data_IF_300815155536
#
_entry.id   IF_300815155536
#
_cell.length_a   1.000
_cell.length_b   1.000
_cell.length_c   1.000
_cell.angle_alpha   90.00
_cell.angle_beta   90.00
_cell.angle_gamma   90.00
#
_symmetry.space_group_name_H-M   'P 1'
#
loop_
_entity.id
_entity.type
_entity.pdbx_description
1 polymer ?
#
# COMPACT_ATOMS: atom_id res chain seq x y z
N UNK A 1 27.25 24.66 27.84
CA UNK A 1 26.95 23.45 28.47
C UNK A 1 25.81 22.72 27.56
N UNK A 2 26.08 20.74 27.82
CA UNK A 2 24.57 20.34 27.37
C UNK A 2 24.29 20.00 28.87
N UNK A 3 23.15 20.54 28.92
CA UNK A 3 22.13 20.28 29.54
C UNK A 3 21.06 19.19 29.36
N UNK A 4 21.84 17.95 30.03
CA UNK A 4 21.74 16.47 29.81
C UNK A 4 20.12 16.21 31.23
N UNK A 5 19.57 15.81 30.52
CA UNK A 5 17.94 15.42 31.36
C UNK A 5 18.36 14.10 32.08
N UNK A 6 18.51 13.86 33.49
CA UNK A 6 18.42 12.60 34.53
C UNK A 6 17.55 11.84 34.25
N UNK A 7 16.95 10.62 34.58
CA UNK A 7 16.05 9.53 34.94
C UNK A 7 15.89 10.13 36.10
N UNK A 8 14.74 10.37 36.89
CA UNK A 8 14.02 11.04 38.28
C UNK A 8 14.53 12.31 38.46
N UNK A 9 15.25 13.19 37.75
CA UNK A 9 14.94 14.46 37.81
C UNK A 9 13.77 15.33 37.79
N UNK A 10 13.48 16.19 38.87
CA UNK A 10 12.27 16.89 38.73
C UNK A 10 12.28 17.81 37.21
N UNK A 11 11.35 18.22 36.24
CA UNK A 11 11.10 19.11 35.56
C UNK A 11 9.76 20.10 36.41
N UNK A 12 9.99 21.61 36.07
CA UNK A 12 8.66 21.79 36.57
C UNK A 12 8.21 22.96 34.97
N UNK A 13 7.07 23.14 34.82
CA UNK A 13 6.47 23.87 33.81
C UNK A 13 5.59 24.66 34.00
N UNK A 14 5.07 25.93 33.72
CA UNK A 14 3.73 26.58 33.69
C UNK A 14 3.07 26.18 32.57
N UNK A 15 1.79 26.42 32.63
CA UNK A 15 0.93 26.58 31.65
C UNK A 15 0.69 27.66 31.03
N UNK A 16 0.68 27.30 29.96
CA UNK A 16 0.78 28.53 29.00
C UNK A 16 -0.50 29.67 29.12
N UNK A 17 -0.49 31.07 28.59
CA UNK A 17 -1.50 31.49 28.98
C UNK A 17 -2.47 31.54 27.91
N UNK A 18 -2.39 30.90 26.76
CA UNK A 18 -3.09 30.70 25.30
C UNK A 18 -4.23 29.49 25.30
N UNK A 19 -3.63 28.38 26.61
CA UNK A 19 -4.48 27.19 27.11
C UNK A 19 -5.91 27.58 27.27
N UNK A 20 -6.63 26.41 26.26
CA UNK A 20 -8.43 26.29 26.39
C UNK A 20 -8.72 26.46 27.67
N UNK A 21 -9.91 26.96 27.90
CA UNK A 21 -10.45 26.67 29.19
C UNK A 21 -10.73 25.21 29.64
N UNK A 22 -11.80 24.19 28.65
CA UNK A 22 -11.86 22.56 29.02
C UNK A 22 -10.56 22.40 29.18
N UNK A 23 -9.27 22.52 28.64
CA UNK A 23 -8.03 21.51 29.38
C UNK A 23 -7.93 22.01 30.88
N UNK A 24 -7.77 23.59 30.95
CA UNK A 24 -7.60 23.90 32.00
C UNK A 24 -8.43 23.20 33.52
N UNK A 25 -10.02 22.97 33.04
CA UNK A 25 -11.19 22.11 33.56
C UNK A 25 -10.95 20.87 33.91
N UNK A 26 -10.15 19.90 32.81
CA UNK A 26 -9.59 18.68 33.05
C UNK A 26 -8.56 18.59 33.64
N UNK A 27 -7.34 19.48 33.86
CA UNK A 27 -6.45 19.43 34.21
C UNK A 27 -6.39 19.72 36.23
N UNK A 28 -7.58 20.58 36.41
CA UNK A 28 -8.26 20.68 37.60
C UNK A 28 -8.85 19.26 37.87
N UNK A 29 -9.74 18.81 37.11
CA UNK A 29 -10.83 17.41 38.05
C UNK A 29 -9.18 16.02 37.51
N UNK A 30 -8.27 16.37 37.07
CA UNK A 30 -7.18 15.10 37.14
C UNK A 30 -6.66 15.52 38.74
N UNK A 31 -5.90 16.96 38.93
CA UNK A 31 -5.30 16.91 40.08
C UNK A 31 -6.73 16.54 41.69
N UNK A 32 -7.73 16.75 41.18
CA UNK A 32 -8.64 16.77 42.36
C UNK A 32 -8.66 14.85 42.78
N UNK A 33 -8.58 13.87 41.40
CA UNK A 33 -8.94 13.01 41.66
C UNK A 33 -7.82 12.08 41.43
N UNK A 34 -6.32 12.48 41.05
CA UNK A 34 -5.24 11.87 41.57
C UNK A 34 -4.66 11.98 42.51
N UNK A 35 -4.51 13.40 42.98
CA UNK A 35 -3.75 14.42 44.22
C UNK A 35 -1.82 13.78 44.39
N UNK A 36 -1.98 12.76 45.25
CA UNK A 36 -0.82 12.32 44.95
C UNK A 36 -0.65 12.37 43.96
N UNK A 37 -0.72 11.57 43.19
CA UNK A 37 -0.41 10.71 41.78
C UNK A 37 -0.56 11.87 40.88
N UNK A 38 -0.83 12.49 40.65
CA UNK A 38 -1.04 13.46 39.86
C UNK A 38 0.35 13.96 38.96
N UNK A 39 1.68 14.13 39.54
CA UNK A 39 2.57 14.31 38.96
C UNK A 39 3.27 12.95 38.25
N UNK A 40 2.62 11.94 38.12
CA UNK A 40 3.22 10.45 37.81
C UNK A 40 2.31 10.61 36.74
N UNK A 41 0.90 10.82 37.18
CA UNK A 41 0.07 10.37 35.72
C UNK A 41 0.23 11.97 34.83
N UNK A 42 0.62 13.14 34.88
CA UNK A 42 1.04 14.12 33.89
C UNK A 42 2.43 13.98 33.70
N UNK A 43 3.37 13.25 34.22
CA UNK A 43 4.51 12.55 33.28
C UNK A 43 4.14 11.52 32.37
N UNK A 44 3.21 10.72 32.39
CA UNK A 44 3.08 9.71 31.50
C UNK A 44 2.15 10.11 30.13
N UNK A 45 1.41 11.22 30.41
CA UNK A 45 1.05 11.98 29.45
C UNK A 45 1.70 12.77 28.45
N UNK A 46 3.05 13.77 29.37
CA UNK A 46 4.31 14.07 28.84
C UNK A 46 4.93 13.01 27.65
N UNK A 47 5.36 11.79 28.29
CA UNK A 47 6.04 11.01 28.01
C UNK A 47 5.51 10.46 26.39
N UNK A 48 4.10 9.87 26.62
CA UNK A 48 3.15 10.40 25.57
C UNK A 48 3.75 10.75 24.49
N UNK A 49 3.61 12.19 24.88
CA UNK A 49 3.01 13.46 23.83
C UNK A 49 4.71 13.66 23.60
N UNK A 50 5.60 13.01 23.98
CA UNK A 50 7.17 13.30 23.79
C UNK A 50 7.25 12.27 22.57
N UNK A 51 6.76 10.92 22.85
CA UNK A 51 7.09 9.77 22.24
C UNK A 51 5.97 10.14 20.77
N UNK A 52 4.91 10.51 20.40
CA UNK A 52 4.12 11.15 19.47
C UNK A 52 4.63 11.97 18.51
N UNK A 53 5.09 12.92 19.49
CA UNK A 53 5.83 14.32 18.62
C UNK A 53 7.14 13.86 17.65
N UNK A 54 7.87 12.90 18.46
CA UNK A 54 9.02 11.59 17.95
C UNK A 54 8.48 10.77 16.36
N UNK A 55 7.48 10.16 16.66
CA UNK A 55 6.54 9.81 15.62
C UNK A 55 6.05 10.69 14.05
N UNK A 56 5.93 11.81 15.17
CA UNK A 56 5.93 13.25 13.33
C UNK A 56 7.26 12.98 12.45
N UNK A 57 7.92 13.50 12.92
CA UNK A 57 9.11 13.61 12.92
C UNK A 57 9.58 12.84 12.08
N UNK A 58 9.20 11.38 12.13
CA UNK A 58 9.77 9.90 11.22
C UNK A 58 8.70 10.30 10.06
N UNK A 59 8.70 9.89 8.74
CA UNK A 59 8.02 9.73 7.98
C UNK A 59 7.45 8.14 7.78
N UNK A 60 6.81 8.04 9.03
CA UNK A 60 5.73 6.57 9.51
C UNK A 60 4.72 6.97 9.07
N UNK A 61 4.10 5.86 8.43
CA UNK A 61 2.20 5.37 7.88
C UNK A 61 2.43 4.93 9.18
N UNK A 62 0.81 4.87 9.52
CA UNK A 62 0.16 3.86 10.53
C UNK A 62 -1.15 3.14 10.31
N UNK A 63 -0.69 1.61 9.55
CA UNK A 63 -1.86 1.23 9.13
C UNK A 63 -2.59 0.63 10.43
N UNK A 64 -3.76 0.54 10.37
CA UNK A 64 -4.82 0.38 11.10
C UNK A 64 -4.89 -1.66 10.16
N UNK A 65 -5.03 -3.00 11.19
CA UNK A 65 -5.21 -3.77 10.89
C UNK A 65 -6.71 -4.15 10.78
N UNK A 66 -7.52 -4.49 9.34
CA UNK A 66 -9.08 -4.87 9.96
C UNK A 66 -9.51 -5.82 10.89
N UNK A 67 -8.73 -6.48 10.38
CA UNK A 67 -8.88 -8.33 11.61
C UNK A 67 -7.67 -8.45 12.48
N UNK A 68 -8.19 -9.40 13.80
CA UNK A 68 -6.94 -9.89 14.65
C UNK A 68 -6.26 -10.82 13.94
N UNK A 69 -4.72 -10.71 13.27
CA UNK A 69 -4.20 -11.64 12.67
C UNK A 69 -3.52 -13.01 12.96
N UNK A 70 -3.43 -14.08 12.60
CA UNK A 70 -3.11 -15.29 12.90
C UNK A 70 -1.92 -15.58 13.20
N UNK A 71 -1.39 -16.64 14.24
CA UNK A 71 0.00 -16.53 14.53
C UNK A 71 1.20 -16.46 12.98
N UNK A 72 1.06 -17.05 12.20
CA UNK A 72 1.61 -17.28 10.87
C UNK A 72 1.48 -15.22 10.33
N UNK A 73 0.44 -15.07 10.29
CA UNK A 73 0.48 -14.03 9.28
C UNK A 73 1.20 -12.72 10.44
N UNK A 74 1.23 -12.75 11.81
CA UNK A 74 2.10 -12.32 12.49
C UNK A 74 3.24 -12.56 12.46
N UNK A 75 4.05 -13.54 12.63
CA UNK A 75 5.63 -14.17 12.10
C UNK A 75 5.76 -13.47 10.70
N UNK A 76 5.00 -13.85 9.75
CA UNK A 76 5.15 -13.68 8.29
C UNK A 76 5.78 -11.70 8.33
N UNK A 77 4.74 -11.13 9.17
CA UNK A 77 4.39 -9.75 9.08
C UNK A 77 6.03 -8.74 9.78
N UNK A 78 6.55 -9.77 10.37
CA UNK A 78 8.23 -9.66 10.91
C UNK A 78 9.21 -10.17 10.27
N UNK A 79 9.11 -10.71 9.24
CA UNK A 79 10.38 -11.25 8.64
C UNK A 79 11.05 -10.29 7.60
N UNK A 80 11.80 -10.27 7.65
CA UNK A 80 12.05 -9.13 7.06
C UNK A 80 12.43 -9.24 5.14
N UNK A 81 11.99 -10.23 3.96
CA UNK A 81 11.88 -10.39 3.07
C UNK A 81 9.67 -9.62 3.01
N UNK A 82 9.40 -10.16 4.04
CA UNK A 82 8.02 -9.28 3.93
C UNK A 82 7.73 -8.21 4.11
N UNK A 83 8.72 -7.73 5.40
CA UNK A 83 8.55 -5.92 5.78
C UNK A 83 9.38 -5.85 4.23
N UNK A 84 10.14 -5.76 3.52
CA UNK A 84 10.91 -5.68 2.29
C UNK A 84 9.47 -5.53 0.69
N UNK A 85 8.93 -6.71 0.76
CA UNK A 85 7.16 -6.71 -0.33
C UNK A 85 6.59 -5.33 0.39
N UNK A 86 6.50 -5.17 1.47
CA UNK A 86 5.27 -4.34 1.90
C UNK A 86 5.99 -2.80 1.79
N UNK A 87 7.24 -2.60 1.68
CA UNK A 87 7.72 -1.49 1.39
C UNK A 87 8.07 -1.44 0.08
N UNK A 88 8.21 -1.94 -0.69
CA UNK A 88 8.04 -1.79 -2.27
C UNK A 88 6.63 -1.76 -2.70
N UNK A 89 5.72 -2.41 -2.25
CA UNK A 89 4.51 -2.10 -2.78
C UNK A 89 3.76 -0.93 -2.46
N UNK A 90 4.10 -0.46 -1.42
CA UNK A 90 4.21 1.34 -0.52
C UNK A 90 4.54 2.04 -1.81
N UNK A 91 6.09 1.64 -1.92
CA UNK A 91 6.89 2.94 -3.13
C UNK A 91 6.09 2.89 -4.57
N UNK A 92 6.06 2.14 -4.75
CA UNK A 92 5.25 1.71 -5.80
C UNK A 92 3.77 2.47 -6.01
N UNK A 93 2.76 2.29 -4.86
CA UNK A 93 1.42 3.29 -4.78
C UNK A 93 1.85 4.60 -4.38
N UNK A 94 2.82 5.00 -3.55
CA UNK A 94 3.37 6.40 -3.71
C UNK A 94 4.28 7.31 -4.91
N UNK A 95 4.76 6.14 -5.98
CA UNK A 95 5.00 7.03 -7.45
C UNK A 95 4.05 7.02 -8.34
N UNK A 96 3.34 5.69 -8.90
CA UNK A 96 2.34 5.33 -9.53
C UNK A 96 1.13 4.81 -8.84
N UNK A 97 0.17 5.27 -8.68
CA UNK A 97 -0.78 4.62 -8.09
C UNK A 97 -1.70 3.88 -8.98
N UNK A 98 -1.71 4.28 -10.35
CA UNK A 98 -2.71 3.32 -11.58
C UNK A 98 -2.05 2.28 -11.63
N UNK A 99 -0.63 2.23 -11.64
CA UNK A 99 -0.29 0.63 -12.21
C UNK A 99 -0.02 0.36 -11.19
N UNK A 100 -0.11 0.50 -10.19
CA UNK A 100 -0.02 0.00 -8.34
C UNK A 100 -1.44 -0.92 -8.64
N UNK A 101 -2.34 0.00 -8.76
CA UNK A 101 -3.86 -1.11 -8.73
C UNK A 101 -4.07 -1.69 -9.87
N UNK A 102 -3.52 -1.72 -10.85
CA UNK A 102 -3.60 -2.66 -11.75
C UNK A 102 -3.34 -3.93 -11.82
N UNK A 103 -1.96 -3.72 -11.34
CA UNK A 103 -0.46 -5.11 -10.99
C UNK A 103 -1.79 -5.84 -9.99
N UNK A 104 -2.11 -5.14 -8.73
CA UNK A 104 -2.46 -5.77 -7.99
C UNK A 104 -3.87 -6.28 -8.28
N UNK A 105 -4.37 -5.54 -9.19
CA UNK A 105 -5.93 -6.49 -9.39
C UNK A 105 -5.88 -7.54 -10.57
N UNK A 106 -4.19 -7.61 -11.59
CA UNK A 106 -4.14 -8.19 -11.97
C UNK A 106 -3.69 -9.75 -11.33
N UNK A 107 -2.74 -9.43 -10.45
CA UNK A 107 -2.12 -10.18 -9.23
C UNK A 107 -3.47 -11.01 -8.47
N UNK A 108 -4.46 -10.29 -7.90
CA UNK A 108 -5.75 -10.79 -6.98
C UNK A 108 -6.63 -11.59 -8.39
N UNK A 109 -6.88 -11.10 -9.45
CA UNK A 109 -7.82 -11.79 -10.47
C UNK A 109 -7.30 -12.91 -11.45
N UNK A 110 -5.81 -12.55 -11.12
CA UNK A 110 -5.24 -14.16 -12.02
C UNK A 110 -5.35 -13.72 -13.16
N UNK A 111 -5.66 -12.24 -13.89
CA UNK A 111 -5.61 -11.89 -15.22
C UNK A 111 -3.87 -12.05 -15.37
N UNK A 112 -3.83 -12.38 -16.57
CA UNK A 112 -2.54 -12.19 -16.79
C UNK A 112 -2.17 -11.14 -17.77
N UNK A 113 -3.21 -10.47 -18.51
CA UNK A 113 -2.93 -9.13 -18.89
C UNK A 113 -3.36 -7.64 -17.93
N UNK A 114 -2.13 -6.92 -18.07
CA UNK A 114 -2.44 -5.68 -17.29
C UNK A 114 -3.28 -4.94 -17.57
N UNK A 115 -3.57 -4.43 -19.31
CA UNK A 115 -4.34 -3.99 -19.92
C UNK A 115 -5.62 -4.15 -19.84
N UNK A 116 -6.09 -5.05 -19.88
CA UNK A 116 -7.80 -5.63 -19.36
C UNK A 116 -7.96 -5.48 -18.01
N UNK A 117 -6.93 -5.68 -16.76
CA UNK A 117 -7.30 -4.78 -15.66
C UNK A 117 -7.58 -3.29 -15.20
N UNK A 118 -7.07 -2.91 -16.25
CA UNK A 118 -7.07 -1.27 -16.13
C UNK A 118 -8.86 -1.05 -16.97
N UNK A 119 -9.31 -1.46 -17.43
CA UNK A 119 -10.72 -1.79 -18.01
C UNK A 119 -11.87 -2.54 -17.04
N UNK A 120 -11.60 -3.82 -16.55
CA UNK A 120 -12.05 -4.11 -15.24
C UNK A 120 -12.38 -3.00 -14.21
N UNK A 121 -11.59 -2.00 -14.14
CA UNK A 121 -11.43 -0.88 -13.00
C UNK A 121 -12.35 0.15 -13.18
N UNK A 122 -12.85 0.28 -14.53
CA UNK A 122 -13.87 1.29 -15.37
C UNK A 122 -15.16 0.78 -15.15
N UNK A 123 -15.21 -0.69 -15.27
CA UNK A 123 -16.84 -0.69 -15.62
C UNK A 123 -17.19 -0.88 -13.44
N UNK A 124 -16.50 -1.07 -12.60
CA UNK A 124 -17.20 -1.19 -11.49
C UNK A 124 -17.09 0.29 -11.05
N UNK A 125 -16.97 1.52 -11.62
CA UNK A 125 -17.08 2.46 -11.14
C UNK A 125 -18.22 2.84 -11.65
N UNK A 126 -18.75 2.57 -12.87
CA UNK A 126 -20.04 2.67 -13.52
C UNK A 126 -21.01 2.45 -12.77
N UNK A 127 -20.97 1.79 -11.80
CA UNK A 127 -22.45 0.55 -11.07
C UNK A 127 -22.78 1.83 -10.09
N UNK A 128 -21.99 2.41 -9.36
CA UNK A 128 -22.26 3.29 -7.90
C UNK A 128 -23.25 4.14 -8.41
N UNK A 129 -23.41 4.44 -9.41
CA UNK A 129 -24.72 5.78 -9.80
C UNK A 129 -26.09 5.72 -10.01
N UNK A 130 -26.46 4.05 -10.20
CA UNK A 130 -27.80 4.53 -10.45
C UNK A 130 -28.67 3.26 -9.29
N UNK A 131 -28.88 4.01 -8.43
CA UNK A 131 -30.23 3.09 -7.51
C UNK A 131 -30.92 4.10 -6.26
N UNK A 132 -30.87 5.43 -6.71
CA UNK A 132 -31.82 6.44 -6.02
C UNK A 132 -32.34 7.36 -6.99
N UNK A 133 -33.88 7.32 -6.72
CA UNK A 133 -34.76 8.33 -7.90
C UNK A 133 -34.84 8.97 -8.94
N UNK A 134 -35.80 8.12 -9.56
CA UNK A 134 -36.62 9.07 -10.75
C UNK A 134 -37.00 10.15 -10.77
N UNK A 135 -36.98 10.82 -12.15
CA UNK A 135 -37.78 11.68 -12.72
C UNK A 135 -37.34 11.90 -13.88
N UNK A 136 -37.95 11.88 -15.42
CA UNK A 136 -38.10 12.53 -16.41
C UNK A 136 -36.74 13.52 -17.50
N UNK A 137 -36.86 13.30 -19.08
CA UNK A 137 -37.40 12.88 -19.86
C UNK A 137 -35.83 13.74 -21.04
N UNK A 138 -35.96 12.93 -22.07
CA UNK A 138 -35.78 13.11 -23.35
C UNK A 138 -34.29 14.05 -23.39
N UNK A 139 -33.14 13.35 -24.14
CA UNK A 139 -33.22 13.36 -25.97
C UNK A 139 -31.85 12.95 -26.06
N UNK A 140 -32.30 11.63 -27.08
CA UNK A 140 -31.36 11.10 -27.70
C UNK A 140 -30.71 12.04 -28.82
N UNK A 141 -29.95 12.51 -29.10
CA UNK A 141 -28.88 12.67 -29.95
C UNK A 141 -27.20 13.02 -30.21
N UNK A 142 -26.51 12.38 -31.21
CA UNK A 142 -25.10 12.75 -31.68
C UNK A 142 -23.85 12.01 -31.04
N UNK A 143 -23.78 11.13 -31.61
CA UNK A 143 -22.46 10.07 -31.12
C UNK A 143 -22.37 8.99 -32.22
N UNK A 144 -22.86 9.14 -33.84
CA UNK A 144 -22.61 8.82 -34.65
C UNK A 144 -22.09 9.39 -36.19
N UNK A 145 -20.91 10.02 -35.60
CA UNK A 145 -20.10 10.09 -36.84
C UNK A 145 -18.32 10.78 -36.50
N UNK A 146 -17.91 9.58 -35.77
CA UNK A 146 -16.16 9.69 -35.37
C UNK A 146 -15.92 8.41 -35.31
N UNK A 147 -16.49 7.56 -35.43
CA UNK A 147 -15.63 6.61 -34.90
C UNK A 147 -15.32 5.42 -36.04
N UNK A 148 -15.31 5.94 -37.51
CA UNK A 148 -15.01 5.53 -38.90
C UNK A 148 -13.35 5.84 -39.58
N UNK A 149 -12.34 6.27 -38.56
CA UNK A 149 -10.94 6.25 -39.54
C UNK A 149 -10.18 5.51 -39.11
N UNK A 150 -9.64 4.21 -38.53
CA UNK A 150 -8.22 3.81 -38.54
C UNK A 150 -8.80 2.02 -37.96
N UNK A 151 -8.82 1.31 -38.74
CA UNK A 151 -9.47 -0.25 -38.01
C UNK A 151 -8.43 -1.53 -39.52
N UNK A 152 -7.95 -0.74 -40.28
CA UNK A 152 -7.58 -1.42 -41.78
C UNK A 152 -6.43 -1.86 -41.50
N UNK A 153 -5.19 -1.46 -40.31
CA UNK A 153 -3.96 -1.77 -40.88
C UNK A 153 -3.30 -3.12 -39.79
N UNK A 154 -4.41 -3.91 -39.21
CA UNK A 154 -4.14 -5.09 -38.29
C UNK A 154 -4.12 -6.13 -38.84
N UNK A 155 -5.24 -6.37 -39.73
CA UNK A 155 -5.65 -7.67 -40.30
C UNK A 155 -4.57 -8.38 -41.23
N UNK A 156 -3.20 -7.84 -41.02
CA UNK A 156 -2.16 -8.98 -42.15
C UNK A 156 -1.58 -9.14 -40.77
N UNK A 157 -1.17 -9.39 -39.89
CA UNK A 157 -0.09 -10.19 -39.09
C UNK A 157 -0.51 -11.97 -38.89
N UNK A 158 -0.01 -12.41 -39.46
CA UNK A 158 -0.13 -14.10 -40.34
C UNK A 158 0.97 -14.51 -38.55
N UNK A 159 0.33 -14.82 -38.35
CA UNK A 159 0.35 -15.76 -37.10
C UNK A 159 1.36 -17.35 -37.59
N UNK A 160 1.43 -18.07 -38.61
CA UNK A 160 1.37 -18.90 -38.95
C UNK A 160 3.47 -19.13 -39.18
N UNK A 161 3.66 -17.69 -39.30
CA UNK A 161 5.55 -17.98 -39.68
C UNK A 161 5.95 -17.96 -38.39
N UNK A 162 5.43 -18.05 -37.53
CA UNK A 162 6.07 -18.30 -36.29
C UNK A 162 6.37 -19.68 -35.27
N UNK A 163 5.73 -20.66 -36.29
CA UNK A 163 5.75 -22.22 -35.90
C UNK A 163 7.06 -23.04 -36.24
N UNK A 164 8.19 -22.40 -37.34
CA UNK A 164 8.60 -22.74 -38.03
C UNK A 164 10.55 -22.69 -37.17
N UNK A 165 10.69 -22.93 -36.05
CA UNK A 165 11.79 -22.56 -35.33
C UNK A 165 11.74 -23.54 -34.21
N UNK A 166 11.20 -24.53 -33.86
CA UNK A 166 11.87 -25.56 -32.83
C UNK A 166 12.70 -26.53 -33.22
N UNK A 167 13.67 -26.67 -32.56
CA UNK A 167 15.14 -27.87 -32.50
C UNK A 167 14.40 -28.73 -31.39
N UNK A 168 13.19 -29.73 -31.61
CA UNK A 168 13.13 -30.45 -30.36
C UNK A 168 14.71 -31.40 -30.85
N UNK A 169 15.72 -31.86 -29.70
CA UNK A 169 16.25 -32.48 -29.37
C UNK A 169 16.33 -33.30 -27.92
N UNK A 170 15.95 -34.04 -28.08
CA UNK A 170 15.48 -35.16 -26.77
C UNK A 170 17.19 -35.56 -26.67
N UNK A 171 17.49 -35.24 -24.95
CA UNK A 171 18.62 -35.90 -24.32
C UNK A 171 17.56 -36.01 -22.88
N UNK A 172 17.63 -37.37 -22.50
CA UNK A 172 17.51 -37.62 -21.34
C UNK A 172 18.64 -37.46 -20.25
N UNK A 173 18.56 -36.51 -19.37
CA UNK A 173 19.20 -36.46 -18.07
C UNK A 173 18.55 -36.43 -17.07
N UNK A 174 18.61 -37.34 -16.08
CA UNK A 174 18.03 -36.69 -14.55
C UNK A 174 18.57 -35.20 -14.39
N UNK A 175 17.84 -34.39 -14.29
CA UNK A 175 18.50 -33.12 -13.59
C UNK A 175 17.76 -32.65 -11.82
N UNK A 176 18.60 -33.27 -11.08
CA UNK A 176 18.32 -32.70 -10.02
C UNK A 176 17.65 -31.76 -9.97
N UNK A 177 16.56 -31.27 -9.10
CA UNK A 177 15.74 -29.96 -9.10
C UNK A 177 16.33 -28.83 -8.14
N UNK A 178 17.81 -28.84 -8.22
CA UNK A 178 18.33 -27.42 -7.59
C UNK A 178 18.43 -26.03 -7.83
N UNK A 179 17.32 -25.20 -7.64
CA UNK A 179 17.36 -24.02 -7.95
C UNK A 179 18.59 -23.17 -8.73
N UNK A 180 19.54 -23.65 -7.97
CA UNK A 180 20.83 -22.72 -8.34
C UNK A 180 21.46 -23.70 -9.80
N UNK A 181 21.17 -24.57 -10.31
CA UNK A 181 21.55 -25.31 -11.65
C UNK A 181 20.74 -24.57 -12.50
N UNK A 182 19.25 -24.12 -12.37
CA UNK A 182 18.26 -23.79 -13.11
C UNK A 182 18.84 -22.16 -13.30
N UNK A 183 19.36 -21.20 -12.72
CA UNK A 183 19.71 -20.01 -12.29
C UNK A 183 21.21 -19.98 -13.09
N UNK A 184 22.07 -20.75 -12.64
CA UNK A 184 23.46 -21.22 -13.63
C UNK A 184 23.53 -21.46 -15.03
N UNK A 185 22.41 -21.64 -15.48
CA UNK A 185 22.10 -22.14 -16.72
C UNK A 185 21.62 -21.06 -18.18
N UNK A 186 20.90 -19.78 -16.87
CA UNK A 186 20.31 -18.73 -17.23
C UNK A 186 20.98 -17.79 -17.87
N UNK A 187 21.99 -17.97 -16.56
CA UNK A 187 22.86 -16.31 -16.52
C UNK A 187 24.23 -16.57 -17.56
N UNK A 188 24.60 -18.21 -17.88
CA UNK A 188 25.62 -18.44 -18.93
C UNK A 188 25.32 -18.37 -19.96
N UNK A 189 23.95 -18.00 -20.62
CA UNK A 189 23.20 -18.14 -21.93
C UNK A 189 23.20 -16.19 -22.30
N UNK A 190 22.86 -15.52 -21.47
CA UNK A 190 23.19 -14.15 -21.47
C UNK A 190 24.36 -13.12 -21.69
N UNK A 191 25.37 -13.74 -21.12
CA UNK A 191 26.73 -13.54 -21.56
C UNK A 191 27.38 -14.13 -22.84
N UNK A 192 27.24 -14.54 -23.37
CA UNK A 192 27.57 -14.81 -25.19
C UNK A 192 27.43 -14.04 -25.87
#
# INVERSE_FOLDING_TARGET
>A
MNVEIKRGQAISFRVPSDTPDHLLKQLQRLKETERRNFSSTIAEFVLQGVNQSFKKEQETITIPLPKKLSKSQRDWLKHEHSEALLGSIVYQLLTDPGRATALLASLNSNALDIDEALYLQEETSLDTTKAEEHKEAVEESAVSAALERSNDDINDFNWQDIEHNTPLENEEEERDNDLDSLLGDFLSKMNK
#
